data_IF_794134733805
#
_entry.id   IF_794134733805
#
_cell.length_a   1.000
_cell.length_b   1.000
_cell.length_c   1.000
_cell.angle_alpha   90.00
_cell.angle_beta   90.00
_cell.angle_gamma   90.00
#
_symmetry.space_group_name_H-M   'P 1'
#
loop_
_entity.id
_entity.type
_entity.pdbx_description
1 polymer ?
#
# COMPACT_ATOMS: atom_id res chain seq x y z
N UNK A 1 21.54 9.44 18.58
CA UNK A 1 21.42 9.31 17.61
C UNK A 1 20.04 8.34 17.62
N UNK A 2 19.24 9.06 17.48
CA UNK A 2 17.67 7.94 17.30
C UNK A 2 17.90 6.37 16.75
N UNK A 3 17.86 5.85 17.49
CA UNK A 3 17.73 3.72 17.31
C UNK A 3 16.46 4.36 15.99
N UNK A 4 16.78 3.98 14.95
CA UNK A 4 15.56 3.33 13.92
C UNK A 4 14.71 2.20 14.54
N UNK A 5 13.72 2.00 15.16
CA UNK A 5 13.00 1.07 15.27
C UNK A 5 12.13 0.34 13.58
N UNK A 6 12.96 -0.83 13.71
CA UNK A 6 11.84 -1.63 12.69
C UNK A 6 11.06 -2.39 13.33
N UNK A 7 9.58 -2.30 12.18
CA UNK A 7 8.85 -3.12 12.72
C UNK A 7 8.87 -4.16 11.78
N UNK A 8 8.49 -4.83 12.10
CA UNK A 8 8.19 -6.51 11.26
C UNK A 8 6.68 -7.00 11.35
N UNK A 9 5.95 -7.15 10.59
CA UNK A 9 4.83 -7.76 10.45
C UNK A 9 5.05 -9.37 10.17
N UNK A 10 4.55 -10.26 10.30
CA UNK A 10 4.48 -11.20 9.86
C UNK A 10 2.51 -11.83 9.15
N UNK A 11 2.88 -12.09 7.94
CA UNK A 11 1.73 -12.22 6.76
C UNK A 11 1.50 -13.68 7.29
N UNK A 12 0.58 -14.41 7.29
CA UNK A 12 -0.53 -15.51 7.40
C UNK A 12 -1.27 -15.78 5.61
N UNK A 13 -0.49 -16.79 4.92
CA UNK A 13 -1.53 -16.78 3.30
C UNK A 13 -2.58 -17.85 3.54
N UNK A 14 -2.95 -18.28 4.81
CA UNK A 14 -4.24 -18.50 4.91
C UNK A 14 -5.26 -17.75 5.31
N UNK A 15 -4.97 -16.87 5.87
CA UNK A 15 -6.07 -15.50 5.87
C UNK A 15 -6.27 -14.44 4.82
N UNK A 16 -7.46 -14.32 4.64
CA UNK A 16 -8.09 -13.84 3.40
C UNK A 16 -7.31 -12.64 2.88
N UNK A 17 -7.06 -11.26 4.30
CA UNK A 17 -7.09 -10.13 4.22
C UNK A 17 -5.04 -9.95 3.92
N UNK A 18 -4.43 -11.00 4.71
CA UNK A 18 -3.02 -10.90 4.86
C UNK A 18 -2.51 -11.80 3.25
N UNK A 19 -3.31 -12.51 2.78
CA UNK A 19 -2.91 -12.76 1.01
C UNK A 19 -3.24 -11.79 -0.28
N UNK A 20 -4.50 -11.12 0.22
CA UNK A 20 -4.84 -9.57 -0.51
C UNK A 20 -2.92 -8.94 -0.24
N UNK A 21 -3.05 -8.87 0.56
CA UNK A 21 -1.94 -7.50 1.09
C UNK A 21 -0.50 -8.40 0.34
N UNK A 22 -0.03 -10.13 0.58
CA UNK A 22 0.94 -10.80 -0.39
C UNK A 22 1.20 -10.23 -1.78
N UNK A 23 -0.23 -10.17 -2.26
CA UNK A 23 -0.38 -10.42 -3.62
C UNK A 23 0.00 -9.03 -4.54
N UNK A 24 -1.00 -7.75 -3.54
CA UNK A 24 -0.34 -6.60 -3.77
C UNK A 24 1.30 -6.25 -3.17
N UNK A 25 1.77 -6.86 -2.28
CA UNK A 25 3.49 -7.00 -2.52
C UNK A 25 4.50 -7.17 -3.24
N UNK A 26 3.84 -8.35 -3.88
CA UNK A 26 4.68 -9.32 -4.54
C UNK A 26 4.57 -8.63 -6.35
N UNK A 27 3.86 -7.29 -6.87
CA UNK A 27 3.40 -6.49 -8.06
C UNK A 27 4.43 -4.84 -7.55
N UNK A 28 4.60 -4.88 -6.53
CA UNK A 28 5.69 -4.15 -6.47
C UNK A 28 7.10 -4.57 -6.72
N UNK A 29 8.56 -4.28 -7.32
CA UNK A 29 9.39 -4.37 -7.47
C UNK A 29 10.17 -4.71 -5.94
N UNK A 30 11.20 -5.48 -5.47
CA UNK A 30 12.18 -5.58 -4.35
C UNK A 30 12.88 -3.59 -3.58
N UNK A 31 13.05 -2.79 -4.91
CA UNK A 31 13.80 -2.08 -4.93
C UNK A 31 12.94 -0.89 -4.52
N UNK A 32 11.17 -0.87 -4.97
CA UNK A 32 10.53 0.05 -4.42
C UNK A 32 9.56 -0.53 -3.31
N UNK A 33 9.53 -1.28 -2.76
CA UNK A 33 8.62 -1.80 -2.00
C UNK A 33 8.34 -1.15 -0.60
N UNK A 34 9.54 -0.86 -0.30
CA UNK A 34 9.67 -0.14 1.22
C UNK A 34 9.19 1.12 1.14
N UNK A 35 9.63 2.10 -0.14
CA UNK A 35 8.78 3.35 -0.26
C UNK A 35 7.53 3.46 -0.48
N UNK A 36 7.28 2.56 -1.45
CA UNK A 36 5.56 2.11 -1.44
C UNK A 36 5.12 2.22 -0.08
N UNK A 37 5.16 1.11 0.27
CA UNK A 37 4.86 0.75 1.69
C UNK A 37 4.63 1.64 2.74
N UNK A 38 5.37 2.58 2.68
CA UNK A 38 5.88 3.95 3.48
C UNK A 38 4.69 4.95 3.35
N UNK A 39 4.62 4.93 1.68
CA UNK A 39 3.69 5.85 1.64
C UNK A 39 2.45 5.36 1.58
N UNK A 40 1.80 4.00 0.93
CA UNK A 40 0.75 3.85 1.69
C UNK A 40 -0.15 4.19 2.64
N UNK A 41 1.06 3.94 3.83
CA UNK A 41 0.84 3.98 5.38
C UNK A 41 0.59 5.19 5.73
N UNK A 42 1.31 6.63 5.18
CA UNK A 42 1.14 7.76 5.27
C UNK A 42 -0.02 8.52 4.74
N UNK A 43 -0.48 7.75 3.23
CA UNK A 43 -1.77 8.32 3.02
C UNK A 43 -2.57 7.65 4.12
N UNK A 44 -3.46 6.46 4.58
CA UNK A 44 -3.85 6.41 5.18
C UNK A 44 -4.09 6.71 6.61
N UNK A 45 -2.99 6.61 7.23
CA UNK A 45 -3.17 7.56 8.67
C UNK A 45 -3.60 9.11 8.48
N UNK A 46 -3.03 9.86 7.50
CA UNK A 46 -3.38 11.60 6.80
C UNK A 46 -4.65 11.50 6.56
N UNK A 47 -5.17 10.65 5.86
CA UNK A 47 -5.94 10.82 4.57
C UNK A 47 -5.58 11.92 3.76
N UNK A 48 -4.24 11.77 3.33
CA UNK A 48 -4.10 12.77 1.99
C UNK A 48 -2.93 11.59 1.25
N UNK A 49 -3.85 11.97 0.03
CA UNK A 49 -3.21 11.00 -1.22
C UNK A 49 -1.97 11.85 -1.81
N UNK A 50 -0.54 11.49 -1.39
CA UNK A 50 0.31 11.97 -1.74
C UNK A 50 0.23 11.76 -3.36
N UNK A 51 -0.23 12.49 -4.61
CA UNK A 51 -0.23 12.65 -5.93
C UNK A 51 1.51 12.12 -6.27
N UNK A 52 1.41 11.24 -7.05
CA UNK A 52 2.88 11.35 -7.88
C UNK A 52 2.96 12.22 -8.85
N UNK A 53 4.19 13.15 -8.75
CA UNK A 53 4.69 14.35 -9.59
C UNK A 53 4.46 14.00 -11.01
N UNK A 54 3.84 13.80 -11.60
CA UNK A 54 3.76 13.21 -13.12
C UNK A 54 2.44 12.37 -13.57
N UNK A 55 1.85 12.68 -14.69
CA UNK A 55 0.51 12.54 -15.07
C UNK A 55 0.46 10.76 -15.60
N UNK A 56 0.21 10.11 -14.57
CA UNK A 56 -0.40 8.96 -15.79
C UNK A 56 -2.00 8.38 -14.93
N UNK A 57 -2.77 9.69 -15.02
CA UNK A 57 -4.25 9.75 -15.23
C UNK A 57 -4.42 8.93 -16.04
N UNK A 58 -4.94 7.21 -15.74
CA UNK A 58 -5.95 6.58 -16.57
C UNK A 58 -6.05 5.19 -15.09
N UNK A 59 -5.24 4.86 -14.60
CA UNK A 59 -5.10 3.19 -14.09
C UNK A 59 -6.04 3.57 -12.70
N UNK A 60 -5.49 4.82 -11.76
CA UNK A 60 -5.72 4.94 -10.41
C UNK A 60 -7.55 5.19 -10.18
N UNK A 61 -8.22 5.70 -10.90
CA UNK A 61 -9.87 5.49 -10.87
C UNK A 61 -10.33 4.26 -10.42
N UNK A 62 -9.62 2.78 -11.19
CA UNK A 62 -10.04 1.50 -11.03
C UNK A 62 -9.93 0.88 -9.84
N UNK A 63 -8.70 1.62 -9.28
CA UNK A 63 -8.54 1.16 -7.31
C UNK A 63 -9.50 2.10 -6.57
N UNK A 64 -9.41 2.83 -6.79
CA UNK A 64 -10.75 3.80 -6.10
C UNK A 64 -12.73 3.02 -5.76
N UNK A 65 -12.96 2.71 -7.14
CA UNK A 65 -13.98 2.36 -7.79
C UNK A 65 -14.07 0.72 -6.51
N UNK A 66 -13.08 0.07 -6.46
CA UNK A 66 -13.08 -0.98 -6.29
C UNK A 66 -13.13 -1.61 -4.63
N UNK A 67 -12.21 -0.39 -4.48
CA UNK A 67 -12.42 -0.11 -2.65
C UNK A 67 -13.40 0.55 -2.12
N UNK A 68 -14.18 1.27 -2.90
CA UNK A 68 -15.10 1.87 -2.15
C UNK A 68 -16.23 0.53 -1.99
N UNK A 69 -16.34 -0.12 -3.35
CA UNK A 69 -17.58 -1.18 -3.14
C UNK A 69 -17.22 -2.38 -2.15
N UNK A 70 -16.21 -2.27 -1.82
CA UNK A 70 -16.02 -3.30 -0.43
C UNK A 70 -15.98 -2.97 1.13
N UNK A 71 -16.19 -1.51 1.24
CA UNK A 71 -16.90 -1.16 2.18
C UNK A 71 -18.59 -0.80 2.16
N UNK A 72 -19.25 -1.28 1.69
CA UNK A 72 -20.81 -1.01 1.69
C UNK A 72 -21.55 -1.97 2.40
#
# INVERSE_FOLDING_TARGET
MSKIRGFSVRLNPRKKWDRVIIQFLERIPPGERTSQIKRLLYEVLTGEQLLPSRPQIREAQGIESKLDSLFR
#
